data_IF_726985599028
#
_entry.id   IF_726985599028
#
_cell.length_a   1.000
_cell.length_b   1.000
_cell.length_c   1.000
_cell.angle_alpha   90.00
_cell.angle_beta   90.00
_cell.angle_gamma   90.00
#
_symmetry.space_group_name_H-M   'P 1'
#
loop_
_entity.id
_entity.type
_entity.pdbx_description
1 polymer ?
#
# COMPACT_ATOMS: atom_id res chain seq x y z
N UNK A 1 38.06 17.62 -45.17
CA UNK A 1 38.80 16.18 -44.33
C UNK A 1 38.54 16.71 -43.14
N UNK A 2 38.87 17.44 -42.94
CA UNK A 2 38.55 17.55 -40.89
C UNK A 2 37.23 17.50 -40.24
N UNK A 3 36.30 17.80 -40.96
CA UNK A 3 34.49 17.52 -40.70
C UNK A 3 34.14 15.90 -40.62
N UNK A 4 35.16 15.26 -41.46
CA UNK A 4 34.61 13.76 -42.14
C UNK A 4 35.55 13.24 -40.51
N UNK A 5 37.19 13.63 -40.45
CA UNK A 5 37.41 12.85 -39.12
C UNK A 5 36.66 13.11 -37.81
N UNK A 6 36.69 14.26 -37.83
CA UNK A 6 35.60 14.56 -36.39
C UNK A 6 34.10 13.38 -36.05
N UNK A 7 33.49 13.92 -37.52
CA UNK A 7 32.32 13.06 -37.61
C UNK A 7 32.56 11.01 -37.06
N UNK A 8 33.70 10.43 -37.82
CA UNK A 8 34.67 9.39 -37.58
C UNK A 8 35.14 9.16 -36.44
N UNK A 9 35.65 9.86 -35.63
CA UNK A 9 35.79 9.78 -34.11
C UNK A 9 34.76 10.25 -33.00
N UNK A 10 33.53 10.49 -33.55
CA UNK A 10 32.12 10.50 -32.73
C UNK A 10 31.50 9.40 -32.89
N UNK A 11 31.04 8.67 -34.07
CA UNK A 11 30.93 7.39 -34.40
C UNK A 11 31.79 6.26 -33.57
N UNK A 12 32.91 6.35 -33.34
CA UNK A 12 34.00 5.93 -32.86
C UNK A 12 33.85 5.58 -31.36
N UNK A 13 33.80 6.84 -30.81
CA UNK A 13 33.14 7.04 -29.14
C UNK A 13 32.01 6.21 -28.50
N UNK A 14 30.85 7.08 -29.68
CA UNK A 14 29.30 6.67 -29.38
C UNK A 14 29.16 5.01 -29.38
N UNK A 15 30.01 4.52 -30.27
CA UNK A 15 30.08 2.97 -30.42
C UNK A 15 31.02 1.84 -29.50
N UNK A 16 32.31 3.01 -29.61
CA UNK A 16 32.41 2.23 -27.60
C UNK A 16 31.57 2.42 -26.22
N UNK A 17 30.96 3.76 -26.29
CA UNK A 17 29.82 3.89 -25.37
C UNK A 17 28.88 2.68 -25.26
N UNK A 18 28.09 2.53 -26.14
CA UNK A 18 27.42 1.97 -26.37
C UNK A 18 28.10 0.40 -26.20
N UNK A 19 28.76 0.04 -26.46
CA UNK A 19 29.77 -1.43 -25.84
C UNK A 19 30.16 -1.72 -24.68
N UNK A 20 29.82 -0.58 -24.00
CA UNK A 20 29.99 -0.30 -22.92
C UNK A 20 28.57 -0.50 -21.99
N UNK A 21 28.14 0.23 -22.26
CA UNK A 21 26.58 -0.12 -21.72
C UNK A 21 25.83 -1.58 -22.01
N UNK A 22 26.24 -2.08 -23.07
CA UNK A 22 25.36 -3.31 -23.24
C UNK A 22 26.43 -4.39 -22.53
N UNK A 23 27.55 -4.16 -21.65
CA UNK A 23 28.36 -4.96 -20.89
C UNK A 23 27.96 -4.61 -18.90
N UNK A 24 26.54 -3.66 -19.07
CA UNK A 24 26.24 -3.52 -17.71
C UNK A 24 24.80 -4.38 -17.47
N UNK A 25 24.69 -5.04 -16.83
CA UNK A 25 23.67 -5.62 -16.22
C UNK A 25 22.76 -5.07 -14.99
N UNK A 26 21.47 -4.30 -15.64
CA UNK A 26 20.67 -4.13 -14.80
C UNK A 26 19.78 -5.09 -13.91
N UNK A 27 19.72 -5.37 -12.66
CA UNK A 27 19.11 -6.51 -12.51
C UNK A 27 18.73 -6.23 -10.67
N UNK A 28 17.41 -6.72 -10.58
CA UNK A 28 17.07 -6.46 -9.23
C UNK A 28 17.60 -8.10 -8.37
N UNK A 29 18.00 -7.96 -7.04
CA UNK A 29 17.89 -8.45 -5.96
C UNK A 29 17.39 -9.76 -5.97
N UNK A 30 17.37 -11.07 -5.86
CA UNK A 30 16.70 -12.15 -6.09
C UNK A 30 16.36 -12.44 -7.95
N UNK A 31 17.13 -12.22 -8.40
CA UNK A 31 16.76 -12.89 -10.33
C UNK A 31 17.05 -14.24 -10.17
N UNK A 32 16.71 -15.30 -10.66
CA UNK A 32 16.38 -16.49 -11.10
C UNK A 32 17.82 -16.74 -12.17
N UNK A 33 18.59 -17.62 -12.43
CA UNK A 33 19.44 -18.11 -13.05
C UNK A 33 19.23 -18.43 -14.68
N UNK A 34 17.71 -18.60 -14.81
CA UNK A 34 17.24 -18.72 -16.28
C UNK A 34 17.10 -16.81 -16.76
N UNK A 35 16.34 -16.30 -15.90
CA UNK A 35 16.58 -14.66 -16.52
C UNK A 35 17.63 -14.59 -16.38
N UNK A 36 18.80 -14.61 -15.58
CA UNK A 36 20.39 -14.26 -15.90
C UNK A 36 20.68 -14.56 -17.06
N UNK A 37 20.61 -15.78 -17.25
CA UNK A 37 21.15 -16.52 -18.57
C UNK A 37 20.49 -16.09 -20.20
N UNK A 38 19.31 -15.47 -19.74
CA UNK A 38 18.81 -14.49 -20.57
C UNK A 38 19.14 -13.39 -21.31
N UNK A 39 19.26 -12.57 -19.73
CA UNK A 39 20.04 -10.99 -19.95
C UNK A 39 21.47 -11.20 -20.69
N UNK A 40 22.14 -12.18 -20.10
CA UNK A 40 23.66 -12.48 -20.76
C UNK A 40 24.15 -12.84 -22.19
N UNK A 41 23.04 -13.52 -22.96
CA UNK A 41 22.65 -13.95 -24.00
C UNK A 41 23.29 -15.67 -23.84
N UNK A 42 23.67 -16.30 -22.95
CA UNK A 42 24.11 -17.45 -22.02
C UNK A 42 23.15 -18.52 -22.29
N UNK A 43 23.88 -19.83 -22.27
CA UNK A 43 22.85 -21.20 -21.55
C UNK A 43 22.91 -21.04 -20.06
N UNK A 44 21.69 -21.33 -19.00
CA UNK A 44 21.34 -21.42 -18.63
C UNK A 44 22.55 -22.83 -17.39
N UNK A 45 22.52 -23.50 -18.58
CA UNK A 45 23.71 -24.69 -17.98
C UNK A 45 24.99 -23.90 -17.94
N UNK A 46 25.66 -22.75 -18.75
CA UNK A 46 26.60 -22.45 -18.47
C UNK A 46 27.32 -21.86 -17.06
N UNK A 47 25.93 -20.84 -17.07
CA UNK A 47 25.48 -20.38 -15.49
C UNK A 47 25.35 -20.89 -14.50
N UNK A 48 25.36 -22.48 -14.43
CA UNK A 48 24.46 -23.63 -13.46
C UNK A 48 26.27 -24.11 -13.30
N UNK A 49 26.94 -23.98 -14.35
CA UNK A 49 28.54 -24.88 -14.58
C UNK A 49 29.84 -23.53 -13.63
N UNK A 50 29.18 -22.71 -14.11
CA UNK A 50 29.79 -21.59 -13.40
C UNK A 50 29.82 -21.61 -11.84
N UNK A 51 28.57 -21.41 -11.13
CA UNK A 51 27.77 -21.52 -10.10
C UNK A 51 28.61 -22.67 -9.24
N UNK A 52 28.87 -24.06 -10.09
CA UNK A 52 29.34 -25.46 -9.65
C UNK A 52 30.88 -24.95 -9.46
N UNK A 53 31.55 -24.38 -9.78
CA UNK A 53 33.26 -24.08 -9.76
C UNK A 53 33.36 -23.39 -9.06
N UNK A 54 32.36 -22.34 -8.17
CA UNK A 54 32.40 -21.56 -7.23
C UNK A 54 32.10 -22.22 -6.24
N UNK A 55 31.41 -23.56 -5.92
CA UNK A 55 31.03 -24.59 -5.02
C UNK A 55 29.68 -24.50 -4.68
N UNK A 56 28.95 -23.44 -5.67
CA UNK A 56 27.49 -23.23 -5.29
C UNK A 56 26.32 -23.91 -6.35
N UNK A 57 25.41 -24.65 -5.74
CA UNK A 57 24.87 -25.53 -5.84
C UNK A 57 23.32 -24.63 -6.76
N UNK A 58 23.43 -24.58 -7.54
CA UNK A 58 21.79 -23.84 -8.19
C UNK A 58 21.10 -24.76 -9.31
N UNK A 59 20.02 -24.61 -9.11
CA UNK A 59 18.89 -25.05 -10.22
C UNK A 59 18.45 -23.80 -11.00
N UNK A 60 17.79 -24.41 -12.42
CA UNK A 60 17.86 -22.85 -13.15
C UNK A 60 16.42 -22.11 -13.08
N UNK A 61 15.99 -22.23 -11.77
CA UNK A 61 14.08 -21.75 -11.32
C UNK A 61 14.97 -21.14 -9.63
N UNK A 62 16.20 -21.26 -9.30
CA UNK A 62 16.22 -20.85 -8.31
C UNK A 62 16.60 -19.66 -8.25
N UNK A 63 16.75 -18.41 -7.44
CA UNK A 63 17.19 -16.90 -7.03
C UNK A 63 18.38 -17.27 -6.89
N UNK A 64 19.38 -16.51 -7.53
CA UNK A 64 20.68 -15.89 -6.89
C UNK A 64 20.52 -14.69 -6.06
N UNK A 65 21.56 -14.38 -4.90
CA UNK A 65 22.08 -13.05 -3.82
C UNK A 65 22.40 -12.92 -5.27
N UNK A 66 22.41 -11.69 -4.22
CA UNK A 66 23.48 -10.06 -5.34
C UNK A 66 25.16 -10.40 -5.08
N UNK A 67 25.44 -11.52 -3.99
CA UNK A 67 26.97 -11.59 -3.98
C UNK A 67 26.77 -12.80 -5.31
N UNK A 68 26.68 -13.22 -5.37
CA UNK A 68 26.50 -14.70 -6.31
C UNK A 68 26.36 -14.06 -7.50
N UNK A 69 25.94 -13.42 -8.27
CA UNK A 69 24.88 -12.87 -9.01
C UNK A 69 26.20 -12.06 -9.58
N UNK A 70 26.89 -11.01 -8.61
CA UNK A 70 28.09 -10.14 -9.23
C UNK A 70 29.23 -11.30 -9.47
N UNK A 71 29.79 -12.16 -8.59
CA UNK A 71 30.88 -12.73 -8.96
C UNK A 71 30.70 -13.82 -10.34
N UNK A 72 29.11 -14.11 -10.56
CA UNK A 72 28.93 -14.86 -11.54
C UNK A 72 28.88 -13.97 -13.22
N UNK A 73 28.40 -12.64 -12.79
CA UNK A 73 28.54 -11.58 -13.75
C UNK A 73 30.26 -11.80 -14.11
N UNK A 74 31.08 -11.20 -13.30
CA UNK A 74 32.02 -10.41 -13.70
C UNK A 74 32.77 -11.97 -14.20
N UNK A 75 32.30 -13.45 -14.41
CA UNK A 75 33.39 -14.06 -14.90
C UNK A 75 32.50 -14.19 -16.65
N UNK A 76 31.66 -13.93 -16.92
CA UNK A 76 31.07 -13.68 -18.09
C UNK A 76 31.46 -12.22 -18.73
N UNK A 77 32.02 -11.41 -17.84
CA UNK A 77 32.90 -10.05 -18.25
C UNK A 77 31.74 -9.21 -17.96
N UNK A 78 30.48 -9.21 -17.27
CA UNK A 78 29.56 -8.27 -17.49
C UNK A 78 29.72 -7.05 -16.20
N UNK A 79 29.64 -6.46 -15.81
CA UNK A 79 29.56 -5.33 -14.54
C UNK A 79 28.05 -5.70 -14.03
N UNK A 80 27.68 -5.61 -12.41
CA UNK A 80 26.16 -5.55 -12.18
C UNK A 80 25.80 -4.82 -11.52
N UNK A 81 24.83 -3.63 -12.16
CA UNK A 81 24.04 -2.54 -11.30
C UNK A 81 22.99 -2.88 -10.66
N UNK A 82 22.83 -2.85 -9.67
CA UNK A 82 21.59 -3.42 -8.59
C UNK A 82 21.13 -2.08 -8.43
N UNK A 83 19.72 -2.59 -9.39
CA UNK A 83 18.33 -1.60 -9.63
C UNK A 83 17.84 -2.03 -8.33
N UNK A 84 17.92 -1.43 -7.39
CA UNK A 84 16.90 -1.49 -6.30
C UNK A 84 15.80 -1.28 -6.59
N UNK A 85 14.62 -1.70 -6.43
CA UNK A 85 13.18 -2.02 -6.79
C UNK A 85 12.67 -0.45 -6.71
N UNK A 86 13.37 0.20 -6.51
CA UNK A 86 12.94 1.60 -7.10
C UNK A 86 12.77 2.09 -7.86
N UNK A 87 12.35 1.54 -8.46
CA UNK A 87 11.05 2.24 -9.73
C UNK A 87 10.78 3.49 -9.35
N UNK A 88 11.12 4.43 -8.41
CA UNK A 88 10.53 5.46 -8.47
C UNK A 88 11.57 6.31 -10.26
N UNK A 89 11.38 5.89 -10.96
CA UNK A 89 11.67 6.14 -12.47
C UNK A 89 10.73 7.16 -12.34
N UNK A 90 11.29 8.35 -11.90
CA UNK A 90 10.61 9.66 -12.40
C UNK A 90 9.28 9.91 -13.31
N UNK A 91 8.25 9.14 -12.77
CA UNK A 91 7.48 10.21 -12.33
C UNK A 91 7.86 11.88 -12.17
N UNK A 92 7.86 12.57 -12.84
CA UNK A 92 8.56 13.63 -12.57
C UNK A 92 7.19 14.16 -11.94
N UNK A 93 7.15 14.52 -10.45
CA UNK A 93 6.22 14.86 -9.79
C UNK A 93 5.91 16.74 -10.27
N UNK A 94 5.13 16.73 -11.68
CA UNK A 94 4.90 17.99 -11.98
C UNK A 94 4.59 18.64 -10.90
N UNK A 95 5.04 19.23 -10.04
CA UNK A 95 4.52 20.58 -8.56
C UNK A 95 3.66 21.32 -9.41
N UNK A 96 2.26 20.83 -9.27
CA UNK A 96 0.71 21.46 -9.39
C UNK A 96 1.45 23.35 -8.92
N UNK A 97 0.56 23.90 -9.38
CA UNK A 97 0.66 25.24 -9.30
C UNK A 97 -0.61 25.65 -8.00
N UNK A 98 -0.44 26.19 -6.67
CA UNK A 98 -1.73 25.96 -5.50
C UNK A 98 -2.31 26.77 -6.27
N UNK A 99 -3.20 27.35 -7.22
CA UNK A 99 -4.27 27.48 -7.54
C UNK A 99 -5.06 26.55 -8.04
N UNK A 100 -4.07 25.62 -8.96
CA UNK A 100 -4.96 24.36 -9.26
C UNK A 100 -5.48 23.01 -8.60
N UNK A 101 -4.73 23.52 -6.96
CA UNK A 101 -5.03 22.32 -5.70
C UNK A 101 -6.78 22.74 -5.33
N UNK A 102 -7.36 21.48 -4.98
CA UNK A 102 -8.90 21.97 -4.82
C UNK A 102 -9.09 20.74 -3.47
N UNK A 103 -9.19 20.64 -2.09
CA UNK A 103 -9.16 19.98 -1.26
C UNK A 103 -9.93 18.76 -1.84
N UNK A 104 -9.75 17.42 -1.47
CA UNK A 104 -10.16 15.92 -1.81
C UNK A 104 -10.89 15.09 -0.82
N UNK A 105 -11.76 14.59 -0.76
CA UNK A 105 -11.80 13.70 0.12
C UNK A 105 -10.58 12.99 0.78
N UNK A 106 -10.86 12.77 2.70
CA UNK A 106 -9.99 11.68 2.91
C UNK A 106 -9.79 10.15 2.55
N UNK A 107 -9.07 9.18 2.41
CA UNK A 107 -9.00 7.96 2.44
C UNK A 107 -8.78 7.85 3.66
N UNK A 108 -9.29 6.99 4.13
CA UNK A 108 -9.44 6.43 5.78
C UNK A 108 -9.46 4.91 5.39
N UNK A 109 -8.40 4.63 6.16
CA UNK A 109 -8.26 2.34 6.43
C UNK A 109 -8.87 2.07 7.46
N UNK A 110 -9.64 1.00 7.44
CA UNK A 110 -10.05 0.68 9.02
C UNK A 110 -9.49 -0.93 9.11
N UNK A 111 -9.33 -0.48 9.90
CA UNK A 111 -7.99 -2.07 11.03
C UNK A 111 -8.82 -2.38 12.21
N UNK A 112 -8.40 -3.51 12.56
CA UNK A 112 -8.65 -3.88 14.15
C UNK A 112 -8.95 -5.63 13.64
N UNK A 113 -8.63 -6.47 15.01
CA UNK A 113 -8.85 -7.14 14.99
C UNK A 113 -10.38 -8.48 14.56
N UNK A 114 -10.21 -9.25 14.00
CA UNK A 114 -11.25 -9.97 13.76
C UNK A 114 -12.52 -10.32 14.62
N UNK A 115 -13.62 -10.10 14.47
CA UNK A 115 -15.02 -10.10 14.98
C UNK A 115 -15.08 -8.47 16.05
N UNK A 116 -14.45 -7.61 15.64
CA UNK A 116 -14.21 -6.47 16.57
C UNK A 116 -15.34 -5.87 15.90
N UNK A 117 -15.79 -5.62 14.87
CA UNK A 117 -16.86 -5.37 14.02
C UNK A 117 -16.54 -4.31 12.95
N UNK A 118 -16.02 -4.41 12.09
CA UNK A 118 -14.96 -3.68 11.17
C UNK A 118 -16.14 -3.69 9.98
N UNK A 119 -16.56 -4.73 9.33
CA UNK A 119 -17.47 -4.70 8.40
C UNK A 119 -18.66 -4.32 8.26
N UNK A 120 -19.05 -4.81 9.64
CA UNK A 120 -20.31 -4.43 10.66
C UNK A 120 -20.51 -2.56 10.73
N UNK A 121 -19.68 -2.14 11.22
CA UNK A 121 -19.28 -0.80 10.53
C UNK A 121 -19.18 -0.33 9.14
N UNK A 122 -18.58 -0.54 8.04
CA UNK A 122 -18.73 -0.38 6.64
C UNK A 122 -20.21 -0.60 6.38
N UNK A 123 -20.62 -1.75 6.99
CA UNK A 123 -22.06 -1.97 5.85
C UNK A 123 -22.85 -0.75 6.53
N UNK A 124 -22.85 -0.39 8.13
CA UNK A 124 -23.75 0.55 8.35
C UNK A 124 -23.94 2.06 7.71
N UNK A 125 -22.15 2.38 7.17
CA UNK A 125 -21.73 3.60 6.74
C UNK A 125 -22.15 3.66 5.05
N UNK A 126 -22.16 2.34 4.98
CA UNK A 126 -22.79 2.14 3.16
C UNK A 126 -24.23 2.07 2.96
N UNK A 127 -25.21 1.60 4.30
CA UNK A 127 -26.44 1.21 4.50
C UNK A 127 -26.67 -0.17 3.05
N UNK A 128 -25.67 -0.58 3.71
CA UNK A 128 -25.41 -2.19 2.68
C UNK A 128 -25.49 -3.34 3.81
N UNK A 129 -25.57 -4.57 3.19
CA UNK A 129 -25.33 -5.78 3.90
C UNK A 129 -24.36 -6.85 3.28
N UNK A 130 -22.84 -6.44 3.49
CA UNK A 130 -21.69 -6.87 2.72
C UNK A 130 -21.92 -8.23 3.21
N UNK A 131 -21.82 -8.16 4.65
CA UNK A 131 -21.28 -9.65 5.36
C UNK A 131 -22.63 -10.84 4.97
N UNK A 132 -23.40 -10.36 4.19
CA UNK A 132 -24.32 -11.61 3.78
C UNK A 132 -23.83 -12.42 2.53
N UNK A 133 -23.13 -11.35 1.96
CA UNK A 133 -22.64 -12.02 0.81
C UNK A 133 -21.52 -12.79 0.45
N UNK A 134 -20.48 -12.24 1.88
CA UNK A 134 -18.76 -13.08 1.79
C UNK A 134 -19.06 -14.22 2.11
N UNK A 135 -18.04 -15.19 1.91
CA UNK A 135 -17.67 -16.33 1.90
C UNK A 135 -17.24 -16.51 3.39
N UNK A 136 -17.89 -17.14 4.65
CA UNK A 136 -17.35 -17.16 6.15
C UNK A 136 -17.90 -15.69 6.98
N UNK A 137 -18.53 -14.51 6.38
CA UNK A 137 -18.89 -13.29 7.04
C UNK A 137 -17.27 -12.21 7.19
N UNK A 138 -16.61 -12.66 6.46
CA UNK A 138 -14.79 -11.85 6.96
C UNK A 138 -15.00 -11.10 5.51
N UNK A 139 -14.36 -10.28 5.84
CA UNK A 139 -13.50 -9.39 4.21
C UNK A 139 -12.15 -10.76 3.67
N UNK A 140 -12.26 -10.43 3.31
CA UNK A 140 -11.08 -11.56 2.10
C UNK A 140 -10.14 -10.45 1.25
N UNK A 141 -10.72 -9.62 0.70
CA UNK A 141 -10.10 -8.34 -0.09
C UNK A 141 -9.93 -7.05 0.30
N UNK A 142 -9.35 -6.43 -0.15
CA UNK A 142 -8.90 -4.82 0.18
C UNK A 142 -10.13 -4.06 -0.85
N UNK A 143 -11.25 -3.95 0.05
CA UNK A 143 -12.67 -3.46 -0.50
C UNK A 143 -12.32 -1.77 -0.43
N UNK A 144 -12.49 -0.92 -1.71
CA UNK A 144 -12.26 0.29 -1.37
C UNK A 144 -13.41 1.15 -2.52
N UNK A 145 -13.93 1.81 -1.54
CA UNK A 145 -15.02 2.45 -2.29
C UNK A 145 -15.56 4.21 -1.44
N UNK A 146 -16.66 4.97 -1.96
CA UNK A 146 -16.70 6.18 -1.03
C UNK A 146 -18.09 6.55 -0.73
N UNK A 147 -17.90 7.10 -0.16
CA UNK A 147 -19.03 7.50 0.95
C UNK A 147 -19.20 9.14 0.41
N UNK A 148 -20.84 9.32 0.68
CA UNK A 148 -21.26 10.78 0.07
C UNK A 148 -22.05 10.85 2.04
N UNK A 149 -21.80 11.59 2.83
CA UNK A 149 -22.31 11.81 4.19
C UNK A 149 -23.66 12.91 3.25
N UNK A 150 -24.49 13.13 4.65
CA UNK A 150 -25.55 13.97 4.47
C UNK A 150 -25.55 15.27 4.61
N UNK A 151 -24.09 15.47 4.76
CA UNK A 151 -23.79 17.16 4.48
C UNK A 151 -23.15 17.24 3.06
N UNK A 152 -23.29 16.40 2.27
CA UNK A 152 -22.13 16.73 1.07
C UNK A 152 -20.93 16.25 1.08
N UNK A 153 -20.43 16.01 2.61
CA UNK A 153 -19.22 15.78 2.46
C UNK A 153 -18.76 14.47 2.14
N UNK A 154 -17.71 14.01 1.30
CA UNK A 154 -17.36 12.45 1.16
C UNK A 154 -15.73 11.80 1.86
N UNK A 155 -15.84 10.38 1.87
CA UNK A 155 -15.21 9.93 2.55
C UNK A 155 -14.57 8.79 1.56
N UNK A 156 -13.76 8.57 1.82
CA UNK A 156 -13.19 6.99 0.69
C UNK A 156 -12.87 6.08 1.68
N UNK A 157 -13.30 5.34 1.85
CA UNK A 157 -12.65 3.92 2.62
C UNK A 157 -12.48 2.82 1.97
N UNK A 158 -11.15 2.34 2.76
CA UNK A 158 -10.35 0.80 2.41
C UNK A 158 -10.41 0.36 3.65
N UNK A 159 -11.69 -0.99 3.12
CA UNK A 159 -11.34 -2.01 4.24
C UNK A 159 -10.20 -3.32 4.19
N UNK A 160 -10.09 -3.06 4.90
CA UNK A 160 -8.58 -4.46 5.02
C UNK A 160 -8.96 -5.92 5.88
N UNK A 161 -8.32 -6.54 5.44
CA UNK A 161 -8.56 -8.04 6.27
C UNK A 161 -8.52 -8.24 7.50
N UNK A 162 -8.76 -8.46 8.44
CA UNK A 162 -8.29 -8.53 9.86
C UNK A 162 -7.72 -9.93 10.51
N UNK A 163 -7.23 -10.96 9.54
CA UNK A 163 -6.59 -12.25 9.84
C UNK A 163 -5.24 -11.99 10.04
N UNK A 164 -4.49 -12.71 10.67
CA UNK A 164 -3.23 -12.49 10.75
C UNK A 164 -2.67 -12.59 9.52
N UNK A 165 -2.97 -13.53 8.70
CA UNK A 165 -2.44 -14.20 7.66
C UNK A 165 -2.28 -12.68 6.09
N UNK A 166 -3.16 -11.24 6.53
CA UNK A 166 -3.03 -10.88 5.92
C UNK A 166 -2.27 -9.10 6.15
N UNK A 167 -1.04 -9.35 7.35
CA UNK A 167 -0.60 -8.65 7.44
C UNK A 167 -0.02 -7.59 6.49
N UNK A 168 0.50 -8.15 5.27
CA UNK A 168 1.26 -7.13 4.25
C UNK A 168 -0.28 -6.75 3.20
N UNK A 169 -0.88 -7.04 3.42
CA UNK A 169 -2.31 -5.85 2.67
C UNK A 169 -2.82 -4.67 4.06
N UNK A 170 -2.29 -4.92 5.44
CA UNK A 170 -2.91 -3.77 6.30
C UNK A 170 -1.57 -3.03 6.74
N UNK A 171 -0.45 -3.13 6.13
CA UNK A 171 0.63 -2.72 5.87
C UNK A 171 0.27 -1.18 4.23
N UNK A 172 0.03 -2.44 3.77
CA UNK A 172 -0.43 -1.54 2.33
C UNK A 172 -1.49 -0.15 2.70
N UNK A 173 -2.77 -1.10 3.37
CA UNK A 173 -3.49 0.14 3.52
C UNK A 173 -3.26 0.85 4.14
N UNK A 174 -2.58 1.28 5.10
CA UNK A 174 -1.85 1.96 5.97
C UNK A 174 -0.93 3.23 5.43
N UNK A 175 0.05 2.76 4.25
CA UNK A 175 1.02 3.28 3.03
C UNK A 175 0.15 4.75 2.36
N UNK A 176 -1.32 4.07 1.79
CA UNK A 176 -2.39 4.66 0.83
C UNK A 176 -3.13 5.80 1.13
N UNK A 177 -3.38 5.70 2.76
CA UNK A 177 -4.44 6.61 4.09
C UNK A 177 -3.51 7.65 4.03
N UNK A 178 -4.85 8.46 4.35
CA UNK A 178 -4.84 9.56 5.11
C UNK A 178 -4.78 10.02 6.54
N UNK A 179 -6.21 8.78 6.78
CA UNK A 179 -6.39 8.51 8.06
C UNK A 179 -6.74 6.88 8.79
N UNK A 180 -6.11 6.46 10.04
CA UNK A 180 -6.33 4.88 10.18
C UNK A 180 -7.76 4.83 11.04
N UNK A 181 -9.01 4.07 10.88
CA UNK A 181 -9.47 3.98 12.17
C UNK A 181 -9.72 2.59 12.76
N UNK A 182 -9.11 2.68 13.46
CA UNK A 182 -8.95 1.42 14.16
C UNK A 182 -9.62 1.01 15.32
N UNK A 183 -10.82 -0.63 14.79
CA UNK A 183 -11.79 -1.09 15.45
C UNK A 183 -11.67 -1.22 16.85
N UNK A 184 -11.65 -1.15 17.95
CA UNK A 184 -11.49 -2.33 19.35
C UNK A 184 -13.26 -2.42 19.95
N UNK A 185 -12.97 -3.94 19.92
CA UNK A 185 -14.25 -4.16 21.13
C UNK A 185 -14.35 -3.62 22.41
N UNK A 186 -15.65 -3.00 22.62
CA UNK A 186 -15.91 -2.48 24.29
C UNK A 186 -15.71 -3.97 25.02
N UNK A 187 -16.13 -5.03 24.85
CA UNK A 187 -16.26 -6.36 25.76
C UNK A 187 -15.40 -7.29 25.33
N UNK A 188 -13.97 -7.04 24.88
CA UNK A 188 -12.87 -7.55 24.61
C UNK A 188 -11.45 -6.33 25.18
N UNK A 189 -10.68 -7.56 24.76
CA UNK A 189 -8.94 -6.56 25.23
C UNK A 189 -8.43 -5.99 23.78
N UNK A 190 -7.85 -5.38 24.28
CA UNK A 190 -6.59 -5.25 22.94
C UNK A 190 -5.62 -6.28 22.20
N UNK A 191 -6.04 -6.54 21.46
CA UNK A 191 -5.98 -8.06 20.83
C UNK A 191 -4.38 -7.60 20.27
N UNK A 192 -3.57 -8.84 19.67
CA UNK A 192 -2.21 -8.60 18.84
C UNK A 192 -2.80 -7.56 17.35
N UNK A 193 -3.48 -8.58 16.75
CA UNK A 193 -3.35 -7.55 15.63
C UNK A 193 -4.10 -6.26 15.92
N UNK A 194 -4.79 -5.46 16.98
CA UNK A 194 -4.96 -4.16 17.35
C UNK A 194 -3.57 -3.44 17.17
N UNK A 195 -2.80 -3.97 18.19
CA UNK A 195 -1.53 -3.87 18.10
C UNK A 195 -0.23 -3.74 16.69
N UNK A 196 -0.76 -4.69 16.00
CA UNK A 196 -0.16 -4.71 15.09
C UNK A 196 -0.90 -3.41 13.73
N UNK A 197 -1.83 -3.13 14.09
CA UNK A 197 -2.79 -2.17 13.08
C UNK A 197 -2.31 -0.84 13.81
N UNK A 198 -2.19 -0.55 15.05
CA UNK A 198 -1.43 0.99 15.15
C UNK A 198 -0.33 0.55 15.08
N UNK A 199 0.72 0.24 14.86
CA UNK A 199 2.33 0.08 14.52
C UNK A 199 2.28 0.09 13.13
N UNK A 200 1.86 -0.47 12.30
CA UNK A 200 1.60 0.16 11.21
C UNK A 200 1.12 1.27 10.73
N UNK A 201 -0.07 1.94 11.44
CA UNK A 201 -0.41 3.42 11.13
C UNK A 201 0.98 4.22 11.77
N UNK A 202 1.44 4.08 12.78
CA UNK A 202 2.75 4.84 13.52
C UNK A 202 3.90 4.98 12.43
N UNK A 203 3.88 3.84 11.99
CA UNK A 203 5.24 3.29 10.95
C UNK A 203 5.00 4.69 9.66
N UNK A 204 3.63 4.56 9.52
CA UNK A 204 3.69 5.24 8.13
C UNK A 204 2.74 7.07 7.97
N UNK A 205 2.83 7.11 10.28
CA UNK A 205 3.16 8.97 10.20
C UNK A 205 1.81 9.14 10.28
N UNK A 206 0.88 7.96 10.15
CA UNK A 206 -1.13 8.30 9.80
C UNK A 206 -1.35 8.50 10.89
N UNK A 207 -2.61 9.70 11.43
CA UNK A 207 -3.28 9.96 12.25
C UNK A 207 -4.21 8.28 12.87
N UNK A 208 -4.11 8.61 13.83
CA UNK A 208 -5.34 7.25 14.46
C UNK A 208 -6.31 7.74 14.90
N UNK A 209 -7.74 7.30 14.56
CA UNK A 209 -9.34 7.29 15.44
C UNK A 209 -9.60 6.11 15.96
N UNK A 210 -9.93 6.04 17.43
CA UNK A 210 -9.63 4.94 17.84
C UNK A 210 -11.82 4.55 17.57
N UNK A 211 -12.35 3.79 17.28
CA UNK A 211 -13.54 3.29 17.14
C UNK A 211 -13.73 2.32 18.75
N UNK A 212 -14.64 2.57 19.15
CA UNK A 212 -14.41 1.62 20.41
C UNK A 212 -16.10 0.93 20.33
N UNK A 213 -16.29 -0.19 19.62
CA UNK A 213 -16.96 -0.67 19.06
C UNK A 213 -17.93 -1.72 20.37
N UNK A 214 -19.28 -2.48 20.15
CA UNK A 214 -20.34 -3.10 20.83
C UNK A 214 -20.66 -2.09 22.25
N UNK A 215 -20.89 -1.44 22.23
CA UNK A 215 -20.94 -0.57 23.86
C UNK A 215 -22.65 -0.85 23.92
N UNK A 216 -23.29 -1.82 23.15
CA UNK A 216 -24.55 -2.48 22.80
C UNK A 216 -24.88 -3.41 23.81
N UNK A 217 -23.39 -4.06 23.98
CA UNK A 217 -23.63 -5.80 24.87
C UNK A 217 -22.97 -5.05 26.02
N UNK A 218 -23.85 -6.24 27.21
CA UNK A 218 -24.26 -5.86 28.46
C UNK A 218 -22.28 -5.62 29.36
N UNK A 219 -21.90 -6.78 28.55
CA UNK A 219 -20.31 -7.00 28.95
C UNK A 219 -19.09 -5.28 28.76
N UNK A 220 -19.92 -4.82 27.76
CA UNK A 220 -19.40 -3.27 27.24
C UNK A 220 -18.32 -2.36 28.73
N UNK A 221 -17.32 -2.24 28.34
CA UNK A 221 -16.21 -1.56 29.17
C UNK A 221 -15.31 -0.98 28.28
N UNK A 222 -16.01 0.57 27.84
CA UNK A 222 -14.92 1.35 26.88
C UNK A 222 -13.91 1.82 27.69
N UNK A 223 -14.20 2.33 29.23
CA UNK A 223 -13.13 2.88 29.83
C UNK A 223 -11.77 1.83 30.07
N UNK A 224 -11.85 0.42 30.18
CA UNK A 224 -10.97 -0.56 30.48
C UNK A 224 -10.13 -0.55 28.71
N UNK A 225 -10.56 -0.03 27.94
CA UNK A 225 -10.25 -0.14 26.37
C UNK A 225 -9.11 1.19 26.38
N UNK A 226 -9.69 1.93 27.01
CA UNK A 226 -9.00 3.47 26.81
C UNK A 226 -7.81 3.40 27.63
N UNK A 227 -7.71 2.79 29.16
CA UNK A 227 -7.04 2.52 30.02
C UNK A 227 -6.01 1.78 29.57
N UNK A 228 -6.07 0.81 28.73
CA UNK A 228 -4.75 -0.14 28.15
C UNK A 228 -4.60 0.57 26.71
N UNK A 229 -5.28 1.89 26.04
CA UNK A 229 -4.55 2.08 25.03
C UNK A 229 -3.44 3.13 25.72
N UNK A 230 -4.19 4.01 26.90
CA UNK A 230 -3.34 4.63 27.65
C UNK A 230 -1.81 4.11 28.53
N UNK A 231 -2.32 2.90 28.64
CA UNK A 231 -0.67 1.69 28.92
C UNK A 231 0.41 1.79 27.76
N UNK A 232 -0.39 2.02 26.35
CA UNK A 232 0.55 1.94 25.53
C UNK A 232 0.64 3.26 24.76
N UNK A 233 1.22 4.35 25.74
CA UNK A 233 1.28 5.48 25.50
C UNK A 233 0.45 6.36 24.77
N UNK A 234 -1.24 5.68 24.45
CA UNK A 234 -1.76 6.16 23.31
C UNK A 234 -3.18 6.45 23.98
N UNK A 235 -2.98 7.81 24.60
CA UNK A 235 -3.48 8.74 25.31
C UNK A 235 -4.40 9.43 24.41
N UNK A 236 -6.39 8.69 24.33
CA UNK A 236 -7.14 9.64 23.89
C UNK A 236 -7.38 11.13 24.08
N UNK A 237 -8.43 11.47 23.55
CA UNK A 237 -8.88 13.08 23.51
C UNK A 237 -9.43 12.85 25.30
N UNK A 238 -10.57 11.84 25.32
CA UNK A 238 -11.07 12.37 26.58
C UNK A 238 -10.88 12.11 27.96
N UNK A 239 -9.29 11.62 27.60
CA UNK A 239 -8.44 11.06 29.18
C UNK A 239 -6.81 12.69 29.00
N UNK A 240 -7.59 13.31 28.01
CA UNK A 240 -6.54 14.92 28.12
C UNK A 240 -5.46 14.45 27.14
N UNK A 241 -5.51 13.50 26.17
CA UNK A 241 -5.01 13.10 24.65
C UNK A 241 -5.16 13.67 23.71
N UNK A 242 -4.52 13.54 22.47
CA UNK A 242 -4.49 13.96 21.01
C UNK A 242 -5.35 13.04 20.46
N UNK A 243 -5.47 11.78 20.70
CA UNK A 243 -5.78 10.93 20.07
C UNK A 243 -7.29 11.00 20.11
N UNK A 244 -7.95 10.67 18.90
CA UNK A 244 -9.22 10.92 18.37
C UNK A 244 -9.81 9.28 19.31
N UNK A 245 -11.06 9.14 19.93
CA UNK A 245 -11.96 8.56 20.23
C UNK A 245 -13.37 8.48 20.32
N UNK A 246 -14.05 7.49 19.64
CA UNK A 246 -15.63 7.61 19.65
C UNK A 246 -16.12 6.37 20.40
N UNK A 247 -17.00 6.10 21.51
CA UNK A 247 -17.54 4.58 21.83
C UNK A 247 -18.81 4.87 20.76
N UNK A 248 -19.16 3.59 19.96
CA UNK A 248 -20.10 3.07 19.37
C UNK A 248 -20.65 2.01 19.40
N UNK A 249 -21.87 1.63 18.63
CA UNK A 249 -22.13 0.62 18.33
C UNK A 249 -22.66 0.41 16.48
N UNK A 250 -21.91 -0.60 15.92
CA UNK A 250 -21.67 -0.82 14.53
C UNK A 250 -23.44 -1.31 13.96
N UNK A 251 -23.85 -2.29 15.08
CA UNK A 251 -25.04 -2.78 14.94
C UNK A 251 -26.27 -2.09 15.18
N UNK A 252 -25.87 -0.75 15.73
CA UNK A 252 -27.74 -0.10 16.31
C UNK A 252 -27.14 1.56 15.57
N UNK A 253 -25.77 1.59 15.20
CA UNK A 253 -25.90 2.94 14.32
C UNK A 253 -25.77 3.82 15.64
N UNK A 254 -25.52 3.85 17.01
CA UNK A 254 -25.16 4.57 17.64
C UNK A 254 -23.74 5.06 18.03
N UNK A 255 -24.06 6.44 17.97
CA UNK A 255 -21.84 7.18 17.81
C UNK A 255 -21.45 6.89 16.64
N UNK A 256 -22.03 6.68 15.21
CA UNK A 256 -21.29 6.50 14.15
C UNK A 256 -21.39 7.48 13.45
N UNK A 257 -22.55 8.24 13.61
CA UNK A 257 -22.04 9.80 12.72
C UNK A 257 -20.84 10.62 13.64
N UNK A 258 -21.42 10.66 14.73
CA UNK A 258 -20.12 11.29 15.53
C UNK A 258 -18.61 10.87 15.41
N UNK A 259 -18.49 9.69 15.52
CA UNK A 259 -17.12 8.98 14.44
C UNK A 259 -16.69 9.66 13.25
N UNK A 260 -17.44 9.51 12.58
CA UNK A 260 -17.10 10.34 11.21
C UNK A 260 -17.27 11.59 11.03
N UNK A 261 -17.52 12.78 11.99
CA UNK A 261 -17.42 13.90 12.35
C UNK A 261 -15.92 14.30 12.57
N UNK A 262 -15.41 13.52 13.90
CA UNK A 262 -13.87 13.44 14.22
C UNK A 262 -12.86 12.82 13.12
N UNK A 263 -13.29 11.98 12.63
CA UNK A 263 -12.45 11.35 11.26
C UNK A 263 -12.87 13.17 10.14
N UNK A 264 -13.76 13.60 9.94
CA UNK A 264 -14.15 14.53 8.93
C UNK A 264 -12.82 15.93 9.69
N UNK A 265 -12.89 16.10 11.01
CA UNK A 265 -12.50 16.87 12.10
C UNK A 265 -10.67 17.18 11.47
N UNK A 266 -10.43 15.52 11.76
CA UNK A 266 -9.08 14.95 11.49
C UNK A 266 -8.51 15.31 10.36
N UNK A 267 -9.22 14.85 8.99
CA UNK A 267 -9.16 15.38 7.70
C UNK A 267 -8.79 17.19 7.33
N UNK A 268 -9.47 17.69 8.00
CA UNK A 268 -9.62 18.68 8.20
C UNK A 268 -8.44 19.82 8.40
N UNK A 269 -7.96 19.05 9.65
CA UNK A 269 -6.49 19.26 10.12
C UNK A 269 -5.22 19.16 9.37
N UNK A 270 -5.30 18.12 8.35
CA UNK A 270 -4.64 17.57 7.40
C UNK A 270 -4.27 18.53 5.94
N UNK A 271 -5.26 19.50 6.15
CA UNK A 271 -5.68 20.33 4.68
C UNK A 271 -5.14 19.43 2.96
N UNK A 272 -6.49 18.54 3.30
CA UNK A 272 -5.96 17.42 2.29
C UNK A 272 -6.27 17.97 0.72
N UNK A 273 -5.16 18.15 -0.36
CA UNK A 273 -5.72 18.57 -1.70
C UNK A 273 -5.07 17.99 -2.50
N UNK A 274 -5.51 18.20 -4.01
CA UNK A 274 -5.36 17.42 -5.11
C UNK A 274 -5.45 18.39 -6.11
N UNK A 275 -4.92 18.14 -7.57
CA UNK A 275 -5.43 18.45 -8.51
C UNK A 275 -6.31 17.44 -9.42
N UNK A 276 -7.52 17.95 -9.63
CA UNK A 276 -8.23 17.05 -10.44
C UNK A 276 -8.41 17.11 -12.11
N UNK A 277 -6.99 18.43 -12.58
CA UNK A 277 -7.24 19.06 -14.17
C UNK A 277 -6.12 18.53 -14.48
N UNK A 278 -5.42 17.50 -13.76
CA UNK A 278 -4.09 16.71 -14.18
C UNK A 278 -4.63 15.30 -15.06
N UNK A 279 -3.40 14.22 -15.17
CA UNK A 279 -3.53 13.17 -15.90
C UNK A 279 -3.72 12.00 -14.23
N UNK A 280 -4.41 11.10 -14.53
CA UNK A 280 -4.82 10.24 -13.37
C UNK A 280 -3.22 10.01 -12.35
N UNK A 281 -3.17 9.81 -10.92
CA UNK A 281 -1.99 9.35 -10.55
C UNK A 281 -3.06 8.74 -9.28
N UNK A 282 -2.52 7.52 -8.97
CA UNK A 282 -2.97 6.38 -7.89
C UNK A 282 -2.36 5.65 -7.82
N UNK A 283 -2.62 4.88 -6.93
CA UNK A 283 -2.47 3.53 -6.34
C UNK A 283 -3.22 2.14 -6.39
N UNK A 284 -2.75 1.15 -7.26
CA UNK A 284 -3.63 -0.14 -7.44
C UNK A 284 -3.49 -0.85 -6.05
N UNK A 285 -4.66 -0.80 -5.51
CA UNK A 285 -5.22 -1.77 -4.62
C UNK A 285 -4.99 -3.21 -4.40
N UNK A 286 -5.82 -3.44 -5.41
CA UNK A 286 -5.94 -5.07 -5.78
C UNK A 286 -6.22 -4.95 -7.28
N UNK A 287 -5.26 -6.20 -7.68
CA UNK A 287 -5.86 -6.71 -9.36
C UNK A 287 -6.00 -8.10 -9.49
N UNK A 288 -6.69 -8.56 -10.24
CA UNK A 288 -7.18 -10.15 -10.35
C UNK A 288 -7.51 -10.31 -11.21
N UNK A 289 -7.71 -11.92 -11.71
CA UNK A 289 -8.17 -12.36 -12.94
C UNK A 289 -9.81 -12.78 -13.02
N UNK A 290 -11.12 -11.95 -13.27
CA UNK A 290 -12.38 -12.46 -13.25
C UNK A 290 -12.70 -13.07 -14.52
N UNK A 291 -13.39 -14.31 -14.64
CA UNK A 291 -13.63 -15.30 -15.53
C UNK A 291 -14.36 -14.46 -16.28
N UNK A 292 -15.34 -13.48 -16.17
CA UNK A 292 -16.33 -13.22 -17.28
C UNK A 292 -15.71 -11.79 -18.01
N UNK A 293 -15.14 -10.88 -16.88
CA UNK A 293 -14.57 -9.84 -17.24
C UNK A 293 -12.81 -9.49 -17.67
N UNK A 294 -12.05 -10.74 -17.34
CA UNK A 294 -10.63 -10.40 -17.45
C UNK A 294 -10.04 -9.97 -16.62
N UNK A 295 -9.20 -9.50 -16.90
CA UNK A 295 -8.12 -8.52 -16.09
C UNK A 295 -8.80 -7.34 -15.09
N UNK A 296 -9.10 -7.51 -13.66
CA UNK A 296 -9.80 -6.47 -13.22
C UNK A 296 -9.00 -5.95 -11.90
N UNK A 297 -8.85 -4.70 -12.23
CA UNK A 297 -8.07 -3.95 -11.01
C UNK A 297 -8.71 -2.82 -10.26
N UNK A 298 -8.51 -2.80 -9.31
CA UNK A 298 -9.02 -1.34 -7.91
C UNK A 298 -7.94 -0.55 -8.11
N UNK A 299 -8.17 0.97 -8.61
CA UNK A 299 -7.12 1.93 -8.38
C UNK A 299 -7.77 3.00 -7.88
N UNK A 300 -6.78 3.27 -6.81
CA UNK A 300 -6.97 4.25 -5.57
C UNK A 300 -6.52 5.55 -6.49
N UNK A 301 -7.72 6.66 -6.98
CA UNK A 301 -6.50 7.76 -7.76
C UNK A 301 -6.44 8.85 -6.48
N UNK A 302 -5.44 9.14 -6.11
CA UNK A 302 -5.14 10.21 -5.39
C UNK A 302 -4.99 11.79 -5.97
N UNK A 303 -4.66 11.44 -7.61
CA UNK A 303 -4.57 13.09 -7.91
C UNK A 303 -5.57 12.97 -9.37
N UNK A 304 -5.54 14.00 -10.06
CA UNK A 304 -6.01 14.12 -11.20
C UNK A 304 -7.55 13.21 -11.56
N UNK A 305 -8.01 13.26 -12.47
CA UNK A 305 -9.44 12.87 -13.07
C UNK A 305 -9.19 11.31 -13.82
N UNK A 306 -9.34 10.61 -13.91
CA UNK A 306 -9.68 8.94 -14.49
C UNK A 306 -11.25 9.12 -15.49
N UNK A 307 -11.08 8.77 -16.77
CA UNK A 307 -12.76 8.70 -17.48
C UNK A 307 -12.34 7.09 -18.04
N UNK A 308 -13.85 6.76 -18.21
CA UNK A 308 -13.96 5.76 -19.51
C UNK A 308 -13.28 5.78 -20.68
N UNK A 309 -12.41 5.18 -20.78
CA UNK A 309 -11.89 5.58 -22.13
C UNK A 309 -9.98 5.68 -22.07
N UNK A 310 -9.60 6.40 -21.04
CA UNK A 310 -8.45 6.67 -20.37
C UNK A 310 -7.40 5.18 -20.77
N UNK A 311 -6.24 5.93 -20.86
CA UNK A 311 -5.64 4.23 -21.52
C UNK A 311 -3.94 4.75 -20.75
#
# INVERSE_FOLDING_TARGET
>A
REKRDQHRQQTEKDLELQELESKVLKVTEFVTVNEVATMMNVSSTQIISACMSLGIMVTMNQRLDAETLSIVAEEFGYEVEFVTADIEEAIEEEVDAPEDLKPRAPIVTVMGHVDHGKTSLLDYVREENVIAGESGGITQHIGAYGVSLKDGQKITFLDTPGHEAFTAMRARGAQVTDIAIIVVAADDDIMPQTKEAISHAQAASVPIVFAINKIDRPTANPDKIKEGLAGMNLLVEDWGGKIQSHDISAKTGQGVNELLEKVLLEAELLELTANPDRLASGTVVEAFLDKGRGYVSTILVQTGTLEIGDY
#
